data_IF_000617153496
#
_entry.id   IF_000617153496
#
_cell.length_a   1.000
_cell.length_b   1.000
_cell.length_c   1.000
_cell.angle_alpha   90.00
_cell.angle_beta   90.00
_cell.angle_gamma   90.00
#
_symmetry.space_group_name_H-M   'P 1'
#
loop_
_entity.id
_entity.type
_entity.pdbx_description
1 polymer ?
#
# COMPACT_ATOMS: atom_id res chain seq x y z
N UNK A 1 -1.91 -13.86 23.30
CA UNK A 1 -2.86 -12.27 23.68
C UNK A 1 -1.83 -11.02 23.74
N UNK A 2 -1.80 -10.07 22.51
CA UNK A 2 -0.90 -9.28 22.75
C UNK A 2 -1.51 -8.00 24.17
N UNK A 3 -0.21 -7.97 25.20
CA UNK A 3 -0.76 -7.09 26.51
C UNK A 3 0.20 -5.57 26.48
N UNK A 4 1.64 -5.83 25.90
CA UNK A 4 2.59 -4.51 25.87
C UNK A 4 2.85 -4.42 24.40
N UNK A 5 3.54 -3.18 24.18
CA UNK A 5 4.35 -3.66 22.81
C UNK A 5 4.60 -1.45 22.67
N UNK A 6 6.19 -1.74 22.30
CA UNK A 6 7.09 -0.37 22.32
C UNK A 6 7.83 -0.70 20.82
N UNK A 7 8.20 0.46 19.83
CA UNK A 7 8.74 0.07 18.99
C UNK A 7 8.18 -1.09 17.81
N UNK A 8 9.67 -1.83 17.41
CA UNK A 8 8.94 -3.07 16.63
C UNK A 8 8.67 -4.33 17.71
N UNK A 9 8.46 -4.23 18.73
CA UNK A 9 8.09 -5.49 19.87
C UNK A 9 6.58 -5.36 20.25
N UNK A 10 6.02 -6.73 20.07
CA UNK A 10 5.16 -7.27 20.68
C UNK A 10 5.13 -7.87 21.83
N UNK A 11 4.72 -7.95 22.74
CA UNK A 11 4.97 -8.66 23.84
C UNK A 11 3.41 -9.36 23.98
N UNK A 12 3.39 -10.71 24.32
CA UNK A 12 2.10 -11.73 25.11
C UNK A 12 1.64 -11.71 26.33
N UNK A 13 0.28 -12.62 26.58
CA UNK A 13 0.28 -12.49 28.07
C UNK A 13 1.52 -13.67 29.03
N UNK A 14 2.10 -14.32 27.65
CA UNK A 14 3.09 -15.14 28.13
C UNK A 14 4.31 -15.08 28.24
N UNK A 15 4.52 -13.80 28.26
CA UNK A 15 6.19 -12.95 27.59
C UNK A 15 6.93 -13.18 26.67
N UNK A 16 6.17 -13.73 26.01
CA UNK A 16 6.45 -14.30 24.51
C UNK A 16 7.16 -12.58 23.74
N UNK A 17 8.02 -12.82 23.11
CA UNK A 17 7.90 -11.72 22.53
C UNK A 17 8.16 -11.92 20.83
N UNK A 18 7.65 -10.75 19.86
CA UNK A 18 7.34 -10.59 18.63
C UNK A 18 8.13 -9.40 17.90
N UNK A 19 8.64 -9.55 16.46
CA UNK A 19 8.92 -8.49 15.83
C UNK A 19 7.60 -8.38 14.95
N UNK A 20 7.42 -6.63 15.23
CA UNK A 20 6.20 -6.47 14.33
C UNK A 20 6.37 -5.68 12.89
N UNK A 21 6.78 -6.69 12.29
CA UNK A 21 6.97 -6.21 10.42
C UNK A 21 5.31 -6.07 10.06
N UNK A 22 4.38 -6.06 10.26
CA UNK A 22 3.04 -5.46 9.80
C UNK A 22 3.25 -3.95 10.13
N UNK A 23 3.35 -3.56 11.63
CA UNK A 23 3.20 -2.50 11.73
C UNK A 23 1.46 -1.79 11.78
N UNK A 24 0.61 -2.48 12.13
CA UNK A 24 -0.78 -1.89 11.65
C UNK A 24 -1.21 -1.64 9.92
N UNK A 25 -0.32 -2.52 9.31
CA UNK A 25 -0.28 -2.32 7.94
C UNK A 25 0.12 -1.11 7.16
N UNK A 26 1.49 -0.26 7.83
CA UNK A 26 1.83 1.00 7.82
C UNK A 26 1.57 1.81 8.43
N UNK A 27 0.26 2.15 9.34
CA UNK A 27 -0.23 2.65 10.37
C UNK A 27 0.91 3.27 11.03
N UNK A 28 1.26 2.20 12.45
CA UNK A 28 2.59 2.87 12.86
C UNK A 28 4.11 3.40 12.05
N UNK A 29 3.72 4.31 11.80
CA UNK A 29 5.68 4.84 10.79
C UNK A 29 6.59 5.12 12.07
N UNK A 30 6.26 5.16 13.76
CA UNK A 30 7.68 5.44 14.21
C UNK A 30 7.46 3.98 15.47
N UNK A 31 6.36 2.76 15.22
CA UNK A 31 6.26 1.87 15.70
C UNK A 31 4.89 2.11 16.64
N UNK A 32 5.05 1.02 17.48
CA UNK A 32 3.91 1.04 18.81
C UNK A 32 4.49 1.98 20.06
N UNK A 33 3.97 2.71 20.46
CA UNK A 33 3.72 3.76 21.76
C UNK A 33 5.01 4.63 21.54
N UNK A 34 5.54 5.05 20.85
CA UNK A 34 6.35 5.84 20.05
C UNK A 34 6.26 7.08 21.23
N UNK A 35 7.62 7.64 22.04
CA UNK A 35 6.98 8.71 23.33
C UNK A 35 6.30 9.79 22.38
N UNK A 36 7.66 10.38 21.49
CA UNK A 36 6.65 11.54 20.87
C UNK A 36 5.35 11.55 20.44
N UNK A 37 4.76 10.55 19.98
CA UNK A 37 3.05 10.30 19.94
C UNK A 37 2.43 10.42 21.00
N UNK A 38 3.07 9.47 22.08
CA UNK A 38 2.26 9.51 23.48
C UNK A 38 2.20 11.05 24.25
N UNK A 39 3.78 11.66 24.09
CA UNK A 39 3.61 13.28 24.80
C UNK A 39 2.67 14.28 23.93
N UNK A 40 2.65 14.01 22.52
CA UNK A 40 1.95 14.75 22.06
C UNK A 40 0.23 14.24 22.73
N UNK A 41 -0.57 13.38 22.12
CA UNK A 41 -1.66 12.64 22.65
C UNK A 41 -2.16 13.43 24.29
N UNK A 42 -0.92 13.66 25.17
CA UNK A 42 -1.01 13.16 26.59
C UNK A 42 -0.90 14.95 26.83
N UNK A 43 -0.50 15.64 25.92
CA UNK A 43 -0.57 16.88 26.00
C UNK A 43 -1.95 17.94 25.58
N UNK A 44 -2.29 16.94 24.45
CA UNK A 44 -3.66 17.18 23.96
C UNK A 44 -5.28 17.09 25.03
N UNK A 45 -5.00 16.26 25.66
CA UNK A 45 -5.93 15.68 26.50
C UNK A 45 -5.36 17.15 28.06
N UNK A 46 -4.09 17.16 28.21
CA UNK A 46 -4.09 17.96 29.45
C UNK A 46 -4.67 19.13 29.44
N UNK A 47 -4.77 19.60 27.85
CA UNK A 47 -4.83 21.48 27.33
C UNK A 47 -6.19 21.18 28.33
N UNK A 48 -7.06 20.49 28.21
CA UNK A 48 -8.65 20.74 28.38
C UNK A 48 -9.44 21.13 26.96
N UNK A 49 -8.95 20.98 25.82
CA UNK A 49 -9.06 21.40 24.37
C UNK A 49 -10.42 20.64 24.21
N UNK A 50 -11.42 21.12 23.14
CA UNK A 50 -12.63 20.21 22.91
C UNK A 50 -11.93 19.06 22.20
N UNK A 51 -12.16 17.84 22.59
CA UNK A 51 -12.07 16.18 21.42
C UNK A 51 -12.73 16.40 20.40
N UNK A 52 -13.82 17.53 20.11
CA UNK A 52 -14.61 16.95 18.59
C UNK A 52 -15.28 18.81 18.48
N UNK A 53 -14.91 19.14 17.42
CA UNK A 53 -15.80 20.26 17.11
C UNK A 53 -16.11 20.54 15.54
N UNK A 54 -16.65 19.52 14.98
CA UNK A 54 -16.95 19.43 13.59
C UNK A 54 -15.98 20.69 12.25
N UNK A 55 -16.76 21.61 11.81
CA UNK A 55 -15.71 22.48 11.31
C UNK A 55 -15.06 23.51 11.69
N UNK A 56 -15.08 23.60 12.90
CA UNK A 56 -14.09 24.87 13.65
C UNK A 56 -12.60 24.33 13.47
N UNK A 57 -11.81 25.73 13.51
CA UNK A 57 -10.40 25.59 13.20
C UNK A 57 -9.89 25.92 14.64
N UNK A 58 -9.06 24.48 15.07
CA UNK A 58 -8.55 24.30 16.55
C UNK A 58 -6.79 24.52 16.63
N UNK A 59 -5.74 24.75 17.31
CA UNK A 59 -4.89 24.80 17.49
C UNK A 59 -4.25 23.32 17.06
N UNK A 60 -4.77 22.27 17.06
CA UNK A 60 -4.11 20.69 17.10
C UNK A 60 -4.73 20.76 15.02
N UNK A 61 -5.35 21.07 14.90
CA UNK A 61 -5.54 21.27 13.19
C UNK A 61 -5.27 22.08 12.54
N UNK A 62 -4.76 23.38 12.83
CA UNK A 62 -3.50 24.55 12.32
C UNK A 62 -2.21 23.72 12.43
N UNK A 63 -1.76 23.06 13.30
CA UNK A 63 -0.46 22.81 13.57
C UNK A 63 -0.63 21.25 13.00
N UNK A 64 -1.34 20.70 12.71
CA UNK A 64 -1.05 19.47 11.68
C UNK A 64 -1.55 19.71 10.26
N UNK A 65 -2.01 20.67 10.01
CA UNK A 65 -2.20 21.09 8.82
C UNK A 65 -1.07 22.17 7.92
N UNK A 66 0.04 23.16 9.01
CA UNK A 66 0.96 23.74 8.80
C UNK A 66 2.10 22.28 8.74
N UNK A 67 2.39 21.44 9.76
CA UNK A 67 3.00 20.70 9.47
C UNK A 67 3.43 19.48 7.98
N UNK A 68 1.88 19.53 7.98
CA UNK A 68 1.66 18.55 6.69
C UNK A 68 1.86 19.27 5.27
N UNK A 69 1.87 20.74 4.86
CA UNK A 69 2.03 21.70 3.60
C UNK A 69 3.55 21.76 4.03
N UNK A 70 4.70 22.20 4.75
CA UNK A 70 5.62 21.76 4.68
C UNK A 70 6.80 20.64 4.62
N UNK A 71 5.17 19.65 3.94
CA UNK A 71 6.28 18.28 3.45
C UNK A 71 5.97 17.75 2.77
N UNK A 72 5.12 18.78 1.87
CA UNK A 72 4.21 18.53 0.43
C UNK A 72 5.16 19.16 -0.30
N UNK A 73 5.47 18.19 -2.26
CA UNK A 73 6.22 19.12 -2.60
C UNK A 73 5.68 20.74 -3.27
N UNK A 74 6.97 21.54 -3.17
CA UNK A 74 6.43 22.52 -3.08
C UNK A 74 5.60 23.63 -3.98
N UNK A 75 5.49 22.62 -5.36
CA UNK A 75 4.34 23.35 -6.09
C UNK A 75 2.97 22.88 -5.81
N UNK A 76 2.97 22.03 -5.44
CA UNK A 76 1.20 21.38 -4.59
C UNK A 76 1.12 22.17 -3.35
N UNK A 77 2.39 22.71 -2.54
CA UNK A 77 2.00 23.44 -1.40
C UNK A 77 1.79 24.77 -1.72
N UNK A 78 2.04 25.70 -2.57
CA UNK A 78 1.90 26.66 -2.97
C UNK A 78 0.06 27.13 -3.56
N UNK A 79 -0.66 26.01 -3.50
CA UNK A 79 -1.58 25.76 -3.95
C UNK A 79 -2.61 24.77 -3.36
N UNK A 80 -2.20 24.48 -2.51
CA UNK A 80 -2.39 23.10 -1.57
C UNK A 80 -4.07 23.97 -1.11
N UNK A 81 -5.13 23.11 -0.83
CA UNK A 81 -6.04 23.32 0.12
C UNK A 81 -6.18 21.36 0.50
N UNK A 82 -6.75 21.34 2.18
CA UNK A 82 -6.69 20.33 2.88
C UNK A 82 -8.08 19.96 2.98
N UNK A 83 -8.70 18.89 2.87
CA UNK A 83 -9.82 18.33 3.10
C UNK A 83 -9.85 17.13 4.40
N UNK A 84 -10.18 17.36 5.45
CA UNK A 84 -10.38 16.26 5.93
C UNK A 84 -11.69 15.08 5.62
N UNK A 85 -11.48 14.19 5.38
CA UNK A 85 -12.08 13.29 5.19
C UNK A 85 -13.06 12.27 6.77
N UNK A 86 -13.49 11.18 6.56
CA UNK A 86 -13.65 10.24 7.40
C UNK A 86 -12.21 9.41 7.76
N UNK A 87 -12.22 8.86 9.23
CA UNK A 87 -11.00 8.20 9.00
C UNK A 87 -10.01 7.35 8.77
N UNK A 88 -10.92 6.60 7.52
CA UNK A 88 -10.51 5.52 6.63
C UNK A 88 -9.69 6.17 5.30
N UNK A 89 -8.23 5.02 5.15
CA UNK A 89 -8.09 5.71 3.57
C UNK A 89 -9.69 5.13 2.06
N UNK A 90 -10.67 4.44 2.49
CA UNK A 90 -11.58 4.31 1.61
C UNK A 90 -12.47 6.08 1.78
N UNK A 91 -12.90 6.35 2.98
CA UNK A 91 -13.51 7.63 2.82
C UNK A 91 -12.60 8.56 1.91
N UNK A 92 -11.49 9.06 2.14
CA UNK A 92 -10.05 9.86 1.57
C UNK A 92 -10.23 9.33 0.37
N UNK A 93 -10.27 8.30 -0.45
CA UNK A 93 -10.83 8.00 -2.01
C UNK A 93 -11.83 8.51 -2.12
N UNK A 94 -12.96 7.80 -2.08
CA UNK A 94 -14.43 8.30 -2.16
C UNK A 94 -14.53 9.76 -2.30
N UNK A 95 -13.48 11.11 -1.34
CA UNK A 95 -13.31 12.10 -1.30
C UNK A 95 -13.36 13.02 -2.92
N UNK A 96 -11.64 11.91 -2.62
CA UNK A 96 -10.98 12.33 -3.97
C UNK A 96 -11.52 12.60 -5.49
N UNK A 97 -12.17 11.20 -5.40
CA UNK A 97 -12.98 10.72 -6.55
C UNK A 97 -14.09 12.06 -6.90
N UNK A 98 -14.85 11.69 -5.75
CA UNK A 98 -15.99 12.62 -5.72
C UNK A 98 -15.73 14.38 -6.14
N UNK A 99 -14.75 14.92 -5.90
CA UNK A 99 -13.58 15.80 -5.82
C UNK A 99 -13.59 15.85 -7.64
N UNK A 100 -12.69 15.78 -7.76
CA UNK A 100 -12.20 15.54 -9.32
C UNK A 100 -13.72 15.47 -9.91
N UNK A 101 -14.91 14.41 -10.03
CA UNK A 101 -15.60 14.62 -10.97
C UNK A 101 -16.65 15.57 -10.55
N UNK A 102 -16.93 16.45 -9.97
CA UNK A 102 -17.47 17.69 -9.50
C UNK A 102 -16.38 18.70 -10.60
N UNK A 103 -15.27 18.72 -9.87
CA UNK A 103 -14.52 19.73 -10.75
C UNK A 103 -14.17 19.59 -12.28
N UNK A 104 -14.51 18.18 -12.89
CA UNK A 104 -14.79 18.52 -14.21
C UNK A 104 -15.90 17.81 -14.86
N UNK A 105 -16.82 17.92 -13.95
CA UNK A 105 -18.28 17.49 -14.23
C UNK A 105 -18.21 16.36 -15.44
N UNK A 106 -17.81 15.12 -15.13
CA UNK A 106 -16.80 13.77 -16.10
C UNK A 106 -17.19 13.04 -14.75
N UNK A 107 -17.42 12.10 -15.39
CA UNK A 107 -18.12 10.92 -14.23
C UNK A 107 -17.04 9.70 -14.12
N UNK A 108 -16.77 9.10 -15.56
CA UNK A 108 -15.63 8.36 -15.41
C UNK A 108 -14.19 8.38 -14.76
N UNK A 109 -13.64 6.99 -14.35
CA UNK A 109 -12.50 7.17 -13.06
C UNK A 109 -11.15 6.33 -14.21
N UNK A 110 -10.59 6.14 -14.61
CA UNK A 110 -8.93 5.47 -14.72
C UNK A 110 -8.42 5.06 -13.24
N UNK A 111 -8.20 3.65 -13.39
CA UNK A 111 -7.37 3.24 -12.32
C UNK A 111 -6.82 1.99 -13.11
N UNK A 112 -5.73 1.41 -12.13
CA UNK A 112 -4.95 0.44 -12.50
C UNK A 112 -5.20 -0.64 -11.87
N UNK A 113 -4.94 -1.92 -12.73
CA UNK A 113 -5.15 -3.85 -12.03
C UNK A 113 -4.22 -3.93 -10.57
N UNK A 114 -4.35 -4.27 -9.82
CA UNK A 114 -3.68 -4.91 -8.69
C UNK A 114 -4.41 -3.44 -7.50
N UNK A 115 -4.89 -2.52 -7.79
CA UNK A 115 -5.21 -1.25 -7.11
C UNK A 115 -5.63 -1.88 -6.16
N UNK A 116 -5.46 -1.40 -4.66
CA UNK A 116 -6.71 -1.81 -3.75
C UNK A 116 -7.97 -1.08 -3.88
N UNK A 117 -9.39 -1.43 -3.65
CA UNK A 117 -10.59 -1.28 -3.73
C UNK A 117 -10.55 0.17 -4.45
N UNK A 118 -10.42 -0.29 -6.10
CA UNK A 118 -11.09 1.35 -7.11
C UNK A 118 -12.40 1.75 -6.87
N UNK A 119 -12.23 2.92 -7.20
CA UNK A 119 -13.80 3.50 -6.84
C UNK A 119 -15.19 3.51 -7.15
N UNK A 120 -15.58 1.94 -7.27
CA UNK A 120 -16.58 0.87 -7.39
C UNK A 120 -16.99 0.74 -6.08
N UNK A 121 -16.52 0.80 -4.95
CA UNK A 121 -17.27 0.28 -3.41
C UNK A 121 -17.49 1.96 -2.96
N UNK A 122 -18.57 2.65 -3.98
CA UNK A 122 -19.39 3.49 -2.74
C UNK A 122 -19.97 2.29 -1.96
N UNK A 123 -20.20 3.64 -1.01
CA UNK A 123 -20.95 2.93 0.34
C UNK A 123 -21.83 1.98 0.18
N UNK A 124 -22.58 0.91 0.46
CA UNK A 124 -23.48 0.36 0.27
C UNK A 124 -24.91 0.54 0.27
N UNK A 125 -25.07 1.87 0.99
CA UNK A 125 -25.86 2.98 1.10
C UNK A 125 -26.31 4.34 -0.09
N UNK A 126 -25.09 3.95 -1.13
CA UNK A 126 -25.85 5.19 -2.23
C UNK A 126 -26.58 4.45 -3.45
N UNK A 127 -28.19 5.37 -3.50
CA UNK A 127 -28.81 4.79 -4.48
C UNK A 127 -28.06 4.21 -5.75
N UNK A 128 -28.85 3.33 -6.28
CA UNK A 128 -28.35 2.79 -7.99
C UNK A 128 -28.02 3.77 -8.88
N UNK A 129 -28.95 4.73 -8.78
CA UNK A 129 -27.90 6.06 -9.75
C UNK A 129 -26.85 6.60 -9.65
N UNK A 130 -26.11 6.19 -8.58
CA UNK A 130 -24.90 6.41 -8.22
C UNK A 130 -23.57 5.47 -8.77
N UNK A 131 -24.23 4.05 -8.84
CA UNK A 131 -23.52 2.49 -9.74
C UNK A 131 -23.20 3.47 -11.00
N UNK A 132 -23.47 4.01 -11.72
CA UNK A 132 -22.54 4.34 -12.78
C UNK A 132 -21.07 4.52 -12.84
N UNK A 133 -20.22 3.93 -12.08
CA UNK A 133 -18.97 4.29 -12.04
C UNK A 133 -18.19 3.59 -13.01
N UNK A 134 -18.27 4.40 -14.19
CA UNK A 134 -17.54 3.59 -15.33
C UNK A 134 -16.11 3.97 -15.24
N UNK A 135 -15.53 2.79 -14.29
CA UNK A 135 -14.14 3.12 -13.92
C UNK A 135 -12.96 1.95 -15.19
N UNK A 136 -12.32 2.07 -15.83
CA UNK A 136 -11.06 1.74 -16.94
C UNK A 136 -10.57 1.19 -15.86
N UNK A 137 -10.00 -0.06 -16.01
CA UNK A 137 -8.96 -0.33 -15.50
C UNK A 137 -7.85 -0.77 -16.29
N UNK A 138 -6.69 -0.07 -16.12
CA UNK A 138 -5.80 -0.22 -17.10
C UNK A 138 -4.51 -1.54 -16.32
N UNK A 139 -3.36 -1.86 -17.15
CA UNK A 139 -2.38 -2.26 -16.69
C UNK A 139 -1.76 -1.69 -16.23
N UNK A 140 -1.56 -2.36 -14.63
CA UNK A 140 -0.06 -1.44 -14.12
C UNK A 140 0.93 -2.07 -14.10
N UNK A 141 2.51 -1.13 -14.35
CA UNK A 141 3.55 -1.82 -15.24
C UNK A 141 4.42 -2.70 -13.74
N UNK A 142 4.34 -3.75 -14.15
CA UNK A 142 5.29 -4.50 -13.03
C UNK A 142 6.33 -5.36 -14.12
N UNK A 143 7.67 -5.42 -13.18
CA UNK A 143 8.68 -6.19 -13.73
C UNK A 143 8.05 -7.99 -13.92
N UNK A 144 8.18 -8.34 -12.57
CA UNK A 144 8.33 -10.00 -12.53
C UNK A 144 6.75 -10.91 -13.19
N UNK A 145 5.67 -10.19 -13.19
CA UNK A 145 4.60 -10.33 -14.12
C UNK A 145 3.99 -9.50 -14.78
N UNK A 146 5.06 -8.83 -15.42
CA UNK A 146 4.30 -8.13 -16.75
C UNK A 146 3.52 -8.57 -18.09
N UNK A 147 2.18 -7.99 -17.71
CA UNK A 147 1.01 -8.36 -19.22
C UNK A 147 1.71 -8.73 -19.89
N UNK A 148 2.80 -7.79 -20.71
CA UNK A 148 3.15 -8.09 -21.85
C UNK A 148 4.35 -9.27 -21.71
N UNK A 149 4.37 -10.02 -21.53
CA UNK A 149 5.65 -10.99 -21.27
C UNK A 149 6.88 -10.15 -20.90
N UNK A 150 7.64 -8.91 -21.09
CA UNK A 150 8.71 -8.58 -21.48
C UNK A 150 9.49 -7.42 -20.23
N UNK A 151 9.05 -7.23 -19.22
CA UNK A 151 9.14 -6.97 -18.22
C UNK A 151 10.03 -5.58 -18.49
N UNK A 152 10.33 -4.70 -17.19
CA UNK A 152 11.72 -3.59 -17.17
C UNK A 152 10.57 -2.65 -17.91
N UNK A 153 11.80 -1.36 -18.47
CA UNK A 153 11.02 0.01 -18.82
C UNK A 153 10.18 -0.44 -20.02
N UNK A 154 10.90 -1.21 -20.62
CA UNK A 154 9.98 -1.56 -22.27
C UNK A 154 8.73 -2.21 -22.03
N UNK A 155 8.03 -3.02 -20.81
CA UNK A 155 6.90 -3.39 -20.30
C UNK A 155 5.82 -1.87 -19.84
N UNK A 156 7.09 -1.27 -19.26
CA UNK A 156 6.77 0.00 -18.47
C UNK A 156 6.14 1.08 -19.78
N UNK A 157 6.83 1.18 -21.12
CA UNK A 157 6.24 1.90 -22.22
C UNK A 157 5.48 1.84 -22.35
N UNK A 158 4.86 0.13 -23.04
CA UNK A 158 3.82 -0.32 -23.62
C UNK A 158 2.98 -0.20 -22.73
N UNK A 159 3.00 -0.35 -21.56
CA UNK A 159 1.48 0.06 -20.44
C UNK A 159 1.33 1.37 -20.70
N UNK A 160 2.13 2.34 -20.87
CA UNK A 160 1.92 3.85 -21.26
C UNK A 160 1.43 4.16 -22.38
N UNK A 161 1.37 3.01 -23.60
CA UNK A 161 1.19 3.73 -24.83
C UNK A 161 -0.10 3.10 -24.85
N UNK A 162 -0.60 2.33 -24.18
CA UNK A 162 -2.00 1.43 -24.12
C UNK A 162 -2.85 2.50 -23.78
N UNK A 163 -2.62 2.98 -22.13
CA UNK A 163 -2.89 4.10 -21.68
C UNK A 163 -3.80 5.32 -22.86
N UNK A 164 -2.11 5.67 -23.35
CA UNK A 164 -2.38 6.84 -24.14
C UNK A 164 -3.50 6.85 -25.68
N UNK A 165 -3.10 5.32 -26.13
CA UNK A 165 -3.77 4.70 -27.16
C UNK A 165 -5.99 5.06 -26.51
N UNK A 166 -5.69 4.41 -25.14
CA UNK A 166 -7.12 4.16 -25.37
C UNK A 166 -7.73 5.65 -24.99
N UNK A 167 -6.72 6.74 -24.49
CA UNK A 167 -7.20 8.27 -24.09
C UNK A 167 -7.66 8.60 -25.30
N UNK A 168 -6.78 8.28 -27.01
CA UNK A 168 -7.08 9.38 -27.95
C UNK A 168 -7.70 8.29 -29.25
N UNK A 169 -8.73 7.09 -28.40
CA UNK A 169 -9.36 6.70 -29.92
C UNK A 169 -10.76 7.32 -28.79
N UNK A 170 -11.23 8.00 -30.12
CA UNK A 170 -12.57 8.88 -29.85
C UNK A 170 -13.70 7.94 -30.06
N UNK A 171 -13.71 6.59 -30.73
CA UNK A 171 -14.51 5.37 -31.01
C UNK A 171 -14.15 4.63 -29.85
N UNK A 172 -13.45 4.55 -29.07
CA UNK A 172 -13.53 3.54 -27.63
C UNK A 172 -14.94 3.68 -26.64
N UNK A 173 -15.63 3.99 -27.21
CA UNK A 173 -16.58 4.54 -26.38
C UNK A 173 -16.66 4.69 -24.88
N UNK A 174 -15.07 5.16 -24.15
CA UNK A 174 -15.08 5.41 -23.27
C UNK A 174 -14.62 6.87 -23.17
N UNK A 175 -15.57 7.63 -22.20
CA UNK A 175 -15.66 9.30 -22.42
C UNK A 175 -14.75 9.78 -21.77
N UNK A 176 -14.16 10.88 -21.64
CA UNK A 176 -13.11 11.77 -21.12
C UNK A 176 -13.44 11.05 -19.81
N UNK A 177 -12.28 10.90 -18.90
CA UNK A 177 -12.24 10.69 -17.14
C UNK A 177 -11.85 11.85 -16.61
N UNK A 178 -12.86 11.84 -15.32
CA UNK A 178 -12.96 12.98 -14.04
C UNK A 178 -11.46 12.83 -13.69
N UNK A 179 -10.57 12.05 -13.64
CA UNK A 179 -9.46 11.60 -12.87
C UNK A 179 -8.34 10.36 -13.05
N UNK A 180 -7.53 10.04 -12.75
CA UNK A 180 -6.50 9.21 -12.95
C UNK A 180 -6.08 8.94 -11.74
N UNK A 181 -6.74 7.89 -11.23
CA UNK A 181 -5.66 7.77 -9.56
C UNK A 181 -4.98 6.14 -9.76
N UNK A 182 -3.97 6.46 -9.00
CA UNK A 182 -2.39 5.22 -8.83
C UNK A 182 -1.93 5.61 -7.69
N UNK A 183 -1.53 4.32 -7.19
CA UNK A 183 -0.56 4.43 -6.06
C UNK A 183 1.10 4.34 -6.81
N UNK A 184 2.03 5.45 -5.97
CA UNK A 184 3.30 5.62 -6.64
C UNK A 184 4.09 3.54 -6.63
N UNK A 185 3.70 3.10 -5.41
CA UNK A 185 4.30 1.54 -4.84
C UNK A 185 2.75 0.82 -4.83
N UNK A 186 1.89 0.04 -5.29
CA UNK A 186 0.85 -0.57 -5.21
C UNK A 186 1.08 -1.83 -3.76
N UNK A 187 0.64 -1.55 -2.66
CA UNK A 187 0.64 -2.07 -1.63
C UNK A 187 -0.05 -3.78 -1.58
N UNK A 188 -1.38 -3.23 -1.92
CA UNK A 188 -2.05 -5.05 -1.97
C UNK A 188 -1.84 -5.59 -3.10
N UNK A 189 -1.55 -4.89 -4.16
CA UNK A 189 -0.94 -5.59 -5.63
C UNK A 189 -0.15 -6.19 -5.33
N UNK A 190 0.87 -6.11 -4.16
CA UNK A 190 2.18 -7.05 -3.78
C UNK A 190 3.16 -6.08 -3.74
N UNK A 191 3.47 -5.02 -2.88
CA UNK A 191 4.21 -4.36 -2.92
C UNK A 191 5.13 -3.99 -4.50
N UNK A 192 4.50 -3.55 -5.44
CA UNK A 192 4.65 -3.02 -7.00
C UNK A 192 4.61 -1.39 -6.59
N UNK A 193 6.68 -1.62 -6.86
CA UNK A 193 6.76 0.12 -7.49
C UNK A 193 6.71 0.04 -8.75
N UNK A 194 6.22 1.42 -9.08
CA UNK A 194 6.15 1.61 -10.17
C UNK A 194 7.24 2.42 -11.26
N UNK A 195 8.06 2.09 -11.69
CA UNK A 195 8.63 3.04 -12.66
C UNK A 195 8.82 4.54 -13.08
N UNK A 196 9.81 5.12 -12.70
CA UNK A 196 9.74 6.21 -12.51
C UNK A 196 9.80 7.47 -13.69
N UNK A 197 9.71 6.73 -14.64
CA UNK A 197 10.12 6.97 -16.22
C UNK A 197 8.05 6.93 -16.60
N UNK A 198 7.77 5.92 -16.07
CA UNK A 198 6.06 5.53 -16.71
C UNK A 198 5.40 6.31 -15.26
N UNK A 199 5.64 6.41 -14.40
CA UNK A 199 4.65 7.85 -13.38
C UNK A 199 4.99 9.46 -14.07
N UNK A 200 5.95 9.53 -14.88
CA UNK A 200 6.27 10.61 -15.48
C UNK A 200 5.17 10.83 -16.62
N UNK A 201 5.37 9.60 -17.65
CA UNK A 201 4.41 9.25 -18.51
C UNK A 201 3.37 9.39 -18.23
N UNK A 202 2.59 9.13 -17.08
CA UNK A 202 1.15 9.46 -17.05
C UNK A 202 0.68 10.37 -16.40
N UNK A 203 1.84 11.50 -16.15
CA UNK A 203 1.47 12.66 -15.42
C UNK A 203 1.34 13.91 -16.81
N UNK A 204 2.05 13.26 -17.84
CA UNK A 204 2.45 13.64 -19.02
C UNK A 204 0.88 13.61 -19.70
N UNK A 205 0.81 12.85 -19.77
CA UNK A 205 -0.67 12.05 -20.76
C UNK A 205 -1.62 12.94 -19.80
N UNK A 206 -1.84 12.66 -18.18
CA UNK A 206 -3.27 13.86 -18.06
C UNK A 206 -2.94 14.49 -17.64
N UNK A 207 -1.72 15.80 -18.06
CA UNK A 207 -1.84 17.16 -18.33
C UNK A 207 -1.91 17.39 -19.71
N UNK A 208 -1.79 16.98 -20.75
CA UNK A 208 -1.92 16.96 -22.07
C UNK A 208 -3.56 17.15 -21.91
N UNK A 209 -4.54 15.86 -21.46
CA UNK A 209 -6.03 16.26 -21.67
C UNK A 209 -6.61 16.64 -20.20
N UNK A 210 -5.87 17.25 -19.75
CA UNK A 210 -7.16 18.20 -18.36
C UNK A 210 -7.39 17.28 -17.79
N UNK A 211 -6.70 15.86 -17.25
CA UNK A 211 -7.16 14.82 -16.33
C UNK A 211 -6.25 15.20 -15.34
N UNK A 212 -7.24 15.60 -14.25
CA UNK A 212 -6.62 15.42 -12.64
C UNK A 212 -5.75 14.00 -12.23
N UNK A 213 -4.72 14.02 -11.85
CA UNK A 213 -3.95 12.89 -11.36
C UNK A 213 -4.26 12.98 -10.04
N UNK A 214 -4.18 11.33 -9.34
CA UNK A 214 -4.54 11.58 -8.02
C UNK A 214 -3.69 10.63 -7.76
N UNK A 215 -2.81 10.27 -6.69
CA UNK A 215 -1.77 9.79 -5.94
C UNK A 215 -2.19 9.12 -4.87
N UNK A 216 -2.58 7.65 -4.60
CA UNK A 216 -2.90 7.22 -3.27
C UNK A 216 -1.71 7.29 -2.66
N UNK A 217 -1.29 7.81 -1.29
CA UNK A 217 0.06 7.93 -0.77
C UNK A 217 -0.58 7.40 0.34
N UNK A 218 -1.83 6.81 0.52
CA UNK A 218 -2.34 5.72 2.19
C UNK A 218 -1.33 5.13 2.57
N UNK A 219 -0.32 3.97 1.94
CA UNK A 219 0.79 3.29 1.88
C UNK A 219 2.61 3.78 2.09
N UNK A 220 1.79 4.58 1.06
CA UNK A 220 3.66 4.87 0.46
C UNK A 220 4.17 6.12 0.98
N UNK A 221 2.86 6.85 2.11
CA UNK A 221 3.75 8.31 2.11
C UNK A 221 4.29 7.88 3.89
N UNK A 222 4.79 9.57 4.08
CA UNK A 222 5.08 9.39 5.75
C UNK A 222 6.71 9.20 5.68
N UNK A 223 7.33 8.47 4.49
CA UNK A 223 8.56 8.25 4.35
C UNK A 223 9.29 6.84 4.69
N UNK A 224 8.19 5.87 4.27
CA UNK A 224 7.84 4.62 4.04
C UNK A 224 8.91 4.13 2.61
N UNK A 225 8.83 4.64 1.40
CA UNK A 225 9.49 4.43 0.37
C UNK A 225 10.79 4.98 0.22
N UNK A 226 11.53 5.50 1.10
CA UNK A 226 12.82 6.04 1.10
C UNK A 226 12.58 8.06 0.51
N UNK A 227 11.53 8.30 0.52
CA UNK A 227 11.20 9.55 0.34
C UNK A 227 9.90 10.11 1.12
N UNK A 228 10.01 11.09 1.13
CA UNK A 228 8.60 11.81 2.40
C UNK A 228 7.25 11.32 1.37
N UNK A 229 7.05 11.78 0.10
CA UNK A 229 5.75 11.43 -0.52
C UNK A 229 6.63 10.64 -1.34
N UNK A 230 6.05 9.16 -2.27
CA UNK A 230 6.60 8.44 -3.01
C UNK A 230 6.79 9.30 -4.43
N UNK A 231 5.78 10.41 -4.63
CA UNK A 231 5.87 10.74 -5.85
C UNK A 231 7.15 11.36 -5.98
N UNK A 232 7.67 11.75 -5.13
CA UNK A 232 9.25 12.61 -5.00
C UNK A 232 10.10 11.84 -5.98
N UNK A 233 9.88 10.21 -5.88
CA UNK A 233 11.15 9.62 -6.29
C UNK A 233 10.71 9.80 -7.99
N UNK A 234 10.22 10.09 -8.24
CA UNK A 234 9.61 10.55 -10.05
C UNK A 234 9.41 11.88 -10.37
N UNK A 235 9.52 12.48 -9.25
CA UNK A 235 9.60 13.82 -9.51
C UNK A 235 7.98 14.74 -10.16
N UNK A 236 7.35 13.54 -9.47
CA UNK A 236 6.03 13.99 -10.57
C UNK A 236 5.37 14.50 -9.49
N UNK A 237 4.53 15.82 -9.50
CA UNK A 237 3.43 16.62 -8.44
C UNK A 237 2.11 16.26 -9.41
N UNK A 238 1.73 15.65 -8.24
CA UNK A 238 0.18 15.15 -8.30
C UNK A 238 -0.85 16.42 -8.41
N UNK A 239 -1.93 16.55 -8.70
CA UNK A 239 -3.25 17.16 -9.09
C UNK A 239 -4.27 17.15 -7.36
N UNK A 240 -4.00 15.74 -6.79
CA UNK A 240 -4.80 15.64 -5.76
C UNK A 240 -4.00 14.28 -5.28
N UNK A 241 -3.70 14.54 -3.82
CA UNK A 241 -2.95 13.28 -2.73
C UNK A 241 -3.65 12.63 -2.12
N UNK A 242 -3.93 11.39 -1.61
CA UNK A 242 -4.75 10.83 -0.52
C UNK A 242 -3.74 10.33 0.16
N UNK A 243 -4.06 10.31 1.73
CA UNK A 243 -3.19 10.23 2.58
C UNK A 243 -4.20 9.86 3.99
N UNK A 244 -4.03 8.90 4.44
CA UNK A 244 -4.47 8.09 5.73
C UNK A 244 -3.12 7.49 6.26
N UNK A 245 -3.46 6.20 7.26
CA UNK A 245 -2.74 5.71 7.72
C UNK A 245 -1.99 6.01 8.92
N UNK A 246 -0.21 7.08 8.90
CA UNK A 246 0.75 7.30 9.07
C UNK A 246 0.68 8.54 9.19
N UNK A 247 -0.41 9.48 8.74
CA UNK A 247 -0.17 10.75 9.18
C UNK A 247 -1.32 11.18 10.30
N UNK A 248 -1.90 9.63 11.08
CA UNK A 248 -2.69 10.24 12.09
C UNK A 248 -1.57 9.92 13.01
N UNK A 249 -0.46 9.04 13.27
CA UNK A 249 0.50 8.98 14.48
C UNK A 249 -0.01 7.77 15.55
N UNK A 250 -0.61 6.64 14.72
CA UNK A 250 -1.46 5.72 14.66
C UNK A 250 -2.66 5.74 15.50
N UNK A 251 -3.65 6.70 15.35
CA UNK A 251 -4.84 6.75 15.45
C UNK A 251 -5.69 7.40 14.41
N UNK A 252 -6.70 6.87 13.89
CA UNK A 252 -7.62 7.17 12.74
C UNK A 252 -7.64 8.50 11.97
N UNK A 253 -6.87 8.68 11.10
CA UNK A 253 -7.27 10.20 10.29
C UNK A 253 -7.02 9.88 8.68
N UNK A 254 -8.23 10.40 7.83
CA UNK A 254 -7.65 10.85 6.43
C UNK A 254 -7.84 12.34 6.06
N UNK A 255 -7.12 12.57 5.24
CA UNK A 255 -7.21 13.61 4.41
C UNK A 255 -6.93 13.28 3.06
N UNK A 256 -7.38 14.28 2.02
CA UNK A 256 -7.16 14.51 0.73
C UNK A 256 -6.76 15.93 0.91
N UNK A 257 -5.37 16.38 0.01
CA UNK A 257 -4.73 17.05 0.04
C UNK A 257 -5.21 17.32 -1.68
N UNK A 258 -5.06 18.76 -1.98
CA UNK A 258 -5.34 18.88 -3.76
C UNK A 258 -5.43 20.17 -3.73
N UNK A 259 -5.43 20.82 -5.42
CA UNK A 259 -4.75 22.41 -5.65
C UNK A 259 -6.04 22.87 -5.77
N UNK A 260 -6.02 23.92 -5.16
CA UNK A 260 -7.53 24.83 -5.38
C UNK A 260 -8.25 25.37 -6.12
N UNK A 261 -7.81 24.98 -7.53
CA UNK A 261 -8.63 25.17 -8.42
C UNK A 261 -9.54 24.32 -8.78
N UNK A 262 -9.39 23.00 -8.12
CA UNK A 262 -10.10 21.91 -8.04
C UNK A 262 -11.67 22.28 -6.83
N UNK A 263 -11.34 23.03 -6.19
CA UNK A 263 -12.15 22.99 -4.51
C UNK A 263 -13.18 23.80 -4.98
N UNK A 264 -14.34 23.10 -6.39
CA UNK A 264 -15.36 23.80 -6.60
C UNK A 264 -16.63 23.38 -5.74
N UNK A 265 -16.60 22.64 -4.30
CA UNK A 265 -17.66 22.27 -4.09
C UNK A 265 -18.29 23.67 -2.98
N UNK A 266 -19.42 23.49 -3.05
CA UNK A 266 -20.23 24.63 -2.27
C UNK A 266 -19.91 23.86 -0.44
N UNK A 267 -20.13 24.96 0.84
CA UNK A 267 -20.06 24.88 2.26
C UNK A 267 -21.10 23.57 2.26
N UNK A 268 -20.80 22.40 2.88
CA UNK A 268 -21.92 21.90 3.23
C UNK A 268 -21.54 20.74 2.32
N UNK A 269 -21.35 20.60 0.96
CA UNK A 269 -21.52 19.02 -0.03
C UNK A 269 -21.24 17.90 0.54
N UNK A 270 -19.88 18.24 1.18
CA UNK A 270 -19.13 17.01 1.85
C UNK A 270 -19.39 17.17 3.46
N UNK A 271 -20.49 16.40 4.07
CA UNK A 271 -20.72 16.40 5.04
C UNK A 271 -20.32 15.30 6.29
N UNK A 272 -19.92 15.74 7.13
CA UNK A 272 -19.43 13.88 7.87
C UNK A 272 -19.13 14.25 9.19
N UNK A 273 -19.62 13.97 10.56
CA UNK A 273 -19.58 14.18 12.15
C UNK A 273 -18.36 13.68 12.61
N UNK A 274 -17.03 12.72 12.17
CA UNK A 274 -16.25 12.08 12.36
C UNK A 274 -14.78 12.40 11.14
N UNK A 275 -14.41 14.03 10.72
CA UNK A 275 -13.65 14.40 10.10
C UNK A 275 -12.42 14.96 10.83
N UNK A 276 -11.35 14.78 11.17
CA UNK A 276 -10.04 15.44 11.99
C UNK A 276 -10.25 15.09 13.12
N UNK A 277 -10.25 14.11 13.82
CA UNK A 277 -9.74 13.83 15.24
C UNK A 277 -8.68 14.94 15.91
N UNK A 278 -8.88 15.26 17.28
CA UNK A 278 -8.02 16.04 17.19
C UNK A 278 -7.19 15.42 18.18
N UNK A 279 -7.04 14.41 18.66
CA UNK A 279 -5.90 13.69 19.55
C UNK A 279 -4.90 13.14 17.67
N UNK A 280 -5.55 12.49 17.22
CA UNK A 280 -5.21 12.21 16.04
C UNK A 280 -4.35 12.76 14.62
N UNK A 281 -4.81 14.50 15.12
CA UNK A 281 -4.09 16.13 14.31
C UNK A 281 -2.66 15.71 15.18
N UNK A 282 -3.14 15.78 16.32
CA UNK A 282 -2.06 16.02 17.40
C UNK A 282 -0.93 14.99 17.45
N UNK A 283 -1.35 13.94 17.31
CA UNK A 283 -0.24 12.49 17.03
C UNK A 283 0.25 12.79 15.81
N UNK A 284 -0.16 13.44 14.90
CA UNK A 284 -0.14 13.35 13.39
C UNK A 284 0.60 14.20 13.14
N UNK A 285 0.67 15.44 13.60
CA UNK A 285 1.80 16.62 13.35
C UNK A 285 3.30 16.24 13.79
N UNK A 286 3.09 15.76 14.98
CA UNK A 286 4.26 15.17 16.41
C UNK A 286 5.34 13.97 15.19
N UNK A 287 4.71 13.12 14.55
CA UNK A 287 4.47 11.94 13.88
C UNK A 287 5.36 12.51 12.30
N UNK A 288 5.36 13.44 11.53
CA UNK A 288 5.05 14.12 10.57
C UNK A 288 6.41 15.26 10.98
N UNK A 289 6.31 15.75 12.08
CA UNK A 289 7.82 16.10 11.86
C UNK A 289 8.68 15.74 12.76
N UNK A 290 8.49 14.49 13.43
CA UNK A 290 9.44 13.66 14.05
C UNK A 290 10.14 12.73 12.57
N UNK A 291 9.89 12.46 11.36
CA UNK A 291 9.98 11.91 10.51
C UNK A 291 10.80 12.73 9.55
N UNK A 292 10.72 14.29 9.30
CA UNK A 292 11.11 15.09 8.29
C UNK A 292 12.23 15.47 9.55
N UNK A 293 12.37 15.73 10.59
CA UNK A 293 13.13 16.31 11.91
C UNK A 293 14.46 15.57 11.75
N UNK A 294 14.08 14.06 12.00
CA UNK A 294 15.33 12.63 12.07
C UNK A 294 15.42 12.22 10.57
N UNK A 295 15.36 12.85 10.10
CA UNK A 295 15.82 12.26 8.52
C UNK A 295 15.37 10.66 8.17
N UNK A 296 13.96 10.13 8.59
CA UNK A 296 13.69 8.64 8.88
C UNK A 296 13.13 8.31 6.92
N UNK A 297 12.86 9.40 6.24
CA UNK A 297 12.63 8.73 4.73
C UNK A 297 14.04 8.49 4.38
N UNK A 298 15.43 8.89 4.65
CA UNK A 298 16.46 8.76 4.12
C UNK A 298 17.11 7.73 4.44
N UNK A 299 17.14 7.66 6.07
CA UNK A 299 17.02 6.11 6.59
C UNK A 299 16.24 4.97 5.93
N UNK A 300 15.49 5.08 5.60
CA UNK A 300 14.12 4.04 5.03
C UNK A 300 14.80 3.65 3.76
N UNK A 301 15.54 4.72 2.80
CA UNK A 301 16.36 4.42 1.83
C UNK A 301 17.31 3.24 1.48
N UNK A 302 18.33 4.13 2.24
CA UNK A 302 19.49 3.17 2.15
C UNK A 302 19.14 1.94 3.31
N UNK A 303 18.81 1.86 4.36
CA UNK A 303 18.24 0.51 5.10
C UNK A 303 17.25 -0.53 4.05
N UNK A 304 16.03 0.03 2.98
CA UNK A 304 15.39 -1.04 2.25
C UNK A 304 16.17 -1.55 1.15
N UNK A 305 17.01 -0.76 0.96
CA UNK A 305 18.40 -1.06 -0.10
C UNK A 305 19.27 -2.29 0.14
N UNK A 306 19.81 -2.13 1.90
CA UNK A 306 20.37 -3.31 2.44
C UNK A 306 19.86 -4.35 2.28
N UNK A 307 18.88 -4.26 2.86
CA UNK A 307 17.72 -5.45 3.10
C UNK A 307 17.09 -6.21 2.09
N UNK A 308 16.95 -5.15 0.99
CA UNK A 308 16.61 -5.74 -0.69
C UNK A 308 17.93 -6.21 -1.25
N UNK A 309 19.26 -6.30 -0.93
CA UNK A 309 20.27 -6.86 -1.21
C UNK A 309 20.72 -8.31 -0.55
N UNK A 310 20.31 -7.94 0.64
CA UNK A 310 20.25 -9.45 0.60
C UNK A 310 19.12 -10.37 1.07
N UNK A 311 17.96 -10.17 0.97
CA UNK A 311 16.28 -10.91 0.48
C UNK A 311 16.68 -11.61 -1.25
N UNK A 312 17.24 -10.30 -2.00
CA UNK A 312 17.30 -10.97 -3.88
C UNK A 312 18.24 -12.60 -3.66
N UNK A 313 18.95 -12.84 -3.14
CA UNK A 313 19.70 -13.73 -3.60
C UNK A 313 18.83 -15.29 -2.88
N UNK A 314 17.76 -14.95 -2.29
CA UNK A 314 16.97 -15.95 -1.92
C UNK A 314 16.47 -16.64 -2.96
N UNK A 315 15.86 -15.95 -4.19
CA UNK A 315 15.37 -16.16 -5.80
C UNK A 315 16.34 -17.23 -6.38
N UNK A 316 17.21 -17.48 -6.03
CA UNK A 316 18.50 -18.35 -6.28
C UNK A 316 18.66 -19.63 -5.58
N UNK A 317 18.63 -19.32 -4.10
CA UNK A 317 18.66 -20.57 -3.57
C UNK A 317 17.83 -21.23 -2.91
N UNK A 318 16.05 -20.32 -3.73
CA UNK A 318 14.84 -21.39 -3.07
C UNK A 318 14.00 -21.41 -4.08
N UNK A 319 13.66 -22.25 -4.56
CA UNK A 319 12.44 -22.13 -6.04
C UNK A 319 11.60 -21.86 -5.54
N UNK A 320 11.24 -22.31 -4.68
CA UNK A 320 9.83 -21.33 -4.60
C UNK A 320 9.46 -19.54 -4.09
N UNK A 321 11.05 -19.03 -4.30
CA UNK A 321 10.85 -17.50 -3.71
C UNK A 321 11.30 -17.04 -5.54
N UNK A 322 9.84 -16.73 -6.13
CA UNK A 322 9.87 -15.97 -7.38
C UNK A 322 10.74 -14.86 -7.58
N UNK A 323 9.89 -14.02 -6.92
CA UNK A 323 10.66 -12.40 -7.03
C UNK A 323 10.98 -11.42 -5.60
N UNK A 324 11.61 -10.97 -4.99
CA UNK A 324 12.08 -9.27 -4.03
C UNK A 324 12.25 -8.21 -4.38
N UNK A 325 11.22 -7.42 -4.38
CA UNK A 325 10.82 -6.26 -4.99
C UNK A 325 10.73 -4.95 -3.44
N UNK A 326 10.70 -4.15 -3.82
CA UNK A 326 10.22 -3.21 -3.37
C UNK A 326 10.97 -1.57 -2.85
N UNK A 327 9.96 -1.14 -2.06
CA UNK A 327 11.47 0.47 -2.06
C UNK A 327 11.02 0.73 -0.53
N UNK A 328 12.15 1.38 -0.36
CA UNK A 328 12.39 1.32 1.15
C UNK A 328 12.30 0.58 2.41
N UNK A 329 11.29 1.00 3.07
CA UNK A 329 11.13 0.04 4.12
C UNK A 329 9.56 -0.79 3.56
N UNK A 330 9.29 -0.81 1.90
CA UNK A 330 8.12 -1.74 1.69
C UNK A 330 8.77 -2.66 1.00
N UNK A 331 8.22 -3.54 1.20
CA UNK A 331 8.99 -4.71 1.03
C UNK A 331 8.55 -6.32 0.67
N UNK A 332 8.55 -6.86 -0.24
CA UNK A 332 7.53 -7.77 -0.61
C UNK A 332 8.57 -9.29 -1.60
N UNK A 333 8.14 -10.05 -0.82
CA UNK A 333 9.07 -11.63 -1.11
C UNK A 333 7.47 -12.32 -1.75
N UNK A 334 7.52 -12.93 -3.31
CA UNK A 334 6.80 -13.19 -3.88
C UNK A 334 6.96 -14.67 -4.01
N UNK A 335 5.87 -15.78 -3.27
CA UNK A 335 6.19 -17.41 -3.09
C UNK A 335 5.38 -17.60 -4.45
N UNK A 336 6.72 -18.83 -5.19
CA UNK A 336 5.60 -19.47 -6.32
C UNK A 336 5.97 -20.79 -6.39
N UNK A 337 5.13 -21.37 -7.05
CA UNK A 337 4.98 -22.76 -6.90
C UNK A 337 6.04 -23.60 -7.64
N UNK A 338 7.30 -24.48 -6.72
CA UNK A 338 8.32 -25.02 -8.14
C UNK A 338 7.94 -25.43 -8.64
N UNK A 339 8.58 -25.96 -10.19
CA UNK A 339 8.44 -26.48 -10.82
C UNK A 339 7.04 -26.69 -11.71
N UNK A 340 6.54 -25.53 -11.24
CA UNK A 340 5.13 -25.76 -12.35
C UNK A 340 5.64 -25.03 -13.08
N UNK A 341 4.76 -25.44 -14.46
CA UNK A 341 4.93 -25.28 -15.56
C UNK A 341 4.69 -23.55 -15.85
N UNK A 342 5.40 -22.52 -16.46
CA UNK A 342 4.87 -21.15 -16.71
C UNK A 342 3.41 -21.12 -17.17
N UNK A 343 2.68 -20.21 -17.01
CA UNK A 343 1.05 -20.09 -16.90
C UNK A 343 0.32 -20.88 -18.31
N UNK A 344 -0.62 -20.71 -18.12
CA UNK A 344 -1.73 -21.40 -19.58
C UNK A 344 -0.69 -21.54 -21.12
N UNK A 345 0.01 -20.38 -21.53
CA UNK A 345 0.85 -20.11 -22.55
C UNK A 345 1.61 -20.57 -22.42
N UNK A 346 3.13 -21.40 -21.39
CA UNK A 346 4.14 -21.59 -21.73
C UNK A 346 5.35 -20.46 -21.30
N UNK A 347 4.65 -19.26 -20.91
CA UNK A 347 4.95 -18.08 -21.34
C UNK A 347 4.92 -17.29 -19.51
N UNK A 348 5.92 -16.75 -19.37
CA UNK A 348 5.89 -16.17 -17.83
C UNK A 348 6.50 -16.82 -16.66
N UNK A 349 6.13 -16.36 -15.82
CA UNK A 349 6.55 -16.72 -14.38
C UNK A 349 5.81 -17.41 -13.57
N UNK A 350 6.44 -18.70 -13.06
CA UNK A 350 6.17 -19.67 -12.27
C UNK A 350 4.44 -19.49 -11.16
N UNK A 351 3.15 -20.20 -11.08
CA UNK A 351 1.75 -19.68 -10.93
C UNK A 351 2.37 -18.97 -8.99
N UNK A 352 2.06 -17.80 -8.60
CA UNK A 352 1.71 -17.42 -7.13
C UNK A 352 1.60 -19.17 -6.64
N UNK A 353 2.12 -18.90 -5.05
CA UNK A 353 1.89 -20.06 -4.52
C UNK A 353 1.46 -19.47 -3.04
N UNK A 354 -0.17 -19.03 -3.08
CA UNK A 354 -0.75 -18.48 -1.88
C UNK A 354 -0.57 -19.36 -0.08
N UNK A 355 -0.60 -20.94 -0.37
CA UNK A 355 -0.22 -21.83 0.44
C UNK A 355 0.93 -21.54 0.75
N UNK A 356 2.13 -21.81 0.18
CA UNK A 356 3.60 -21.55 0.37
C UNK A 356 3.72 -20.36 1.25
N UNK A 357 3.19 -19.16 1.09
CA UNK A 357 2.77 -17.94 1.53
C UNK A 357 2.45 -17.78 3.16
N UNK A 358 1.42 -18.38 2.93
CA UNK A 358 0.60 -19.00 4.28
C UNK A 358 1.54 -19.72 5.17
N UNK A 359 2.37 -20.79 4.84
CA UNK A 359 3.57 -21.38 5.45
C UNK A 359 4.47 -20.73 5.97
N UNK A 360 5.37 -19.64 5.19
CA UNK A 360 6.12 -18.90 5.40
C UNK A 360 5.48 -17.87 6.72
N UNK A 361 4.30 -17.25 6.43
CA UNK A 361 3.27 -16.37 7.60
C UNK A 361 4.16 -16.96 8.75
N UNK A 362 3.12 -18.52 8.90
CA UNK A 362 2.79 -19.09 10.09
C UNK A 362 4.32 -19.93 10.65
N UNK A 363 5.40 -19.46 10.10
CA UNK A 363 6.66 -20.11 10.52
C UNK A 363 7.26 -18.72 11.07
N UNK A 364 7.26 -17.92 9.95
CA UNK A 364 7.62 -16.91 11.11
C UNK A 364 7.16 -16.35 12.65
N UNK A 365 5.99 -16.31 12.03
CA UNK A 365 5.20 -16.53 14.07
C UNK A 365 5.29 -17.29 14.76
N UNK A 366 5.85 -18.58 14.36
CA UNK A 366 6.77 -19.46 15.29
C UNK A 366 7.77 -18.68 16.00
N UNK A 367 8.39 -18.49 14.87
CA UNK A 367 10.26 -17.64 15.35
C UNK A 367 9.77 -16.43 16.16
N UNK A 368 9.01 -15.66 16.25
CA UNK A 368 8.36 -14.59 16.73
C UNK A 368 8.84 -13.55 15.71
N UNK A 369 8.31 -13.64 14.45
CA UNK A 369 7.90 -12.72 13.57
C UNK A 369 6.77 -12.55 12.95
N UNK A 370 5.98 -11.13 13.26
CA UNK A 370 4.92 -11.27 12.19
C UNK A 370 4.88 -10.51 11.06
N UNK A 371 4.55 -11.14 9.91
CA UNK A 371 4.61 -10.34 8.53
C UNK A 371 2.85 -9.95 7.96
N UNK A 372 2.77 -9.51 7.22
CA UNK A 372 1.49 -9.66 6.02
C UNK A 372 1.48 -10.39 4.87
N UNK A 373 0.71 -10.61 4.60
CA UNK A 373 0.61 -11.42 3.18
C UNK A 373 -0.21 -10.12 2.15
N UNK A 374 -0.09 -10.58 0.91
CA UNK A 374 -0.71 -9.88 -0.20
C UNK A 374 -0.44 -9.93 -1.19
N UNK A 375 -0.95 -9.52 -2.68
CA UNK A 375 -0.81 -9.74 -3.73
C UNK A 375 -1.74 -10.35 -4.16
N UNK A 376 -2.37 -10.51 -5.70
CA UNK A 376 -3.64 -10.70 -5.85
C UNK A 376 -4.21 -12.07 -5.75
N UNK A 377 -2.99 -12.74 -5.10
CA UNK A 377 -3.49 -14.50 -4.43
C UNK A 377 -3.11 -14.25 -3.46
N UNK A 378 -2.81 -13.14 -2.21
CA UNK A 378 -2.09 -13.75 -1.52
C UNK A 378 -1.02 -14.22 -1.29
N UNK A 379 -0.41 -14.41 -2.41
CA UNK A 379 1.33 -15.45 -2.55
C UNK A 379 2.44 -14.45 -2.28
N UNK A 380 2.21 -12.92 -1.89
CA UNK A 380 3.17 -12.27 -1.08
C UNK A 380 3.53 -12.21 0.04
N UNK A 381 4.53 -12.42 0.71
CA UNK A 381 5.10 -12.11 1.80
C UNK A 381 5.49 -10.87 1.89
N UNK A 382 4.85 -9.43 2.49
CA UNK A 382 5.23 -8.47 3.05
C UNK A 382 5.92 -7.90 4.15
N UNK A 383 6.84 -6.90 3.81
CA UNK A 383 7.54 -6.61 5.14
C UNK A 383 6.99 -4.99 5.34
N UNK A 384 6.35 -4.47 6.06
CA UNK A 384 6.04 -2.86 6.36
C UNK A 384 7.00 -2.37 8.47
N UNK A 385 8.11 -2.94 8.31
CA UNK A 385 8.50 -2.33 9.60
C UNK A 385 8.56 -0.76 10.09
N UNK A 386 8.86 -0.51 11.32
CA UNK A 386 8.43 0.90 11.64
C UNK A 386 9.74 1.65 11.15
N UNK A 387 9.72 2.66 10.95
CA UNK A 387 11.45 3.63 10.41
C UNK A 387 12.10 3.94 11.43
N UNK A 388 11.73 3.42 12.37
CA UNK A 388 12.74 3.50 13.53
C UNK A 388 13.25 2.41 14.34
N UNK A 389 13.11 1.08 13.12
CA UNK A 389 13.72 -0.01 13.22
C UNK A 389 15.35 -0.13 13.25
N UNK A 390 16.00 -1.00 14.22
CA UNK A 390 17.24 -0.99 14.18
C UNK A 390 18.09 -1.70 13.67
N UNK A 391 19.17 -1.80 12.95
CA UNK A 391 20.22 -2.55 12.62
C UNK A 391 20.38 -3.81 13.24
N UNK A 392 20.30 -3.74 14.22
CA UNK A 392 20.13 -5.70 15.05
C UNK A 392 18.98 -6.20 14.67
N UNK A 393 18.14 -5.07 14.72
CA UNK A 393 16.17 -5.30 14.83
C UNK A 393 15.84 -6.14 13.30
N UNK A 394 16.72 -5.34 12.32
CA UNK A 394 16.93 -5.55 11.19
C UNK A 394 17.21 -6.82 10.50
N UNK A 395 18.88 -7.15 11.35
CA UNK A 395 19.28 -8.92 11.13
C UNK A 395 18.33 -9.69 11.46
N UNK A 396 18.06 -9.70 12.87
CA UNK A 396 16.69 -10.45 13.77
C UNK A 396 15.76 -10.78 12.75
N UNK A 397 14.95 -10.16 11.98
CA UNK A 397 14.19 -9.55 10.79
C UNK A 397 14.49 -10.69 9.70
N UNK A 398 15.70 -10.55 9.17
CA UNK A 398 16.27 -10.92 8.33
C UNK A 398 16.64 -12.76 8.17
N UNK A 399 17.68 -13.04 9.52
CA UNK A 399 17.89 -14.54 10.24
C UNK A 399 16.19 -15.09 10.08
N UNK A 400 14.90 -14.87 10.91
CA UNK A 400 14.23 -15.13 11.18
C UNK A 400 13.23 -15.76 9.98
N UNK A 401 13.09 -14.98 9.19
CA UNK A 401 12.46 -14.31 7.52
C UNK A 401 13.57 -16.00 6.73
N UNK A 402 14.28 -15.84 6.51
CA UNK A 402 14.90 -16.65 6.13
C UNK A 402 15.01 -17.89 6.19
N UNK A 403 15.05 -18.18 7.62
CA UNK A 403 14.71 -19.20 8.80
C UNK A 403 13.33 -20.20 8.17
N UNK A 404 12.48 -18.98 8.27
CA UNK A 404 11.14 -19.82 7.72
C UNK A 404 11.06 -20.10 6.75
N UNK A 405 11.28 -19.09 5.48
CA UNK A 405 11.15 -19.89 3.75
C UNK A 405 12.27 -21.01 3.72
N UNK A 406 13.49 -21.21 4.29
CA UNK A 406 14.13 -22.20 4.27
C UNK A 406 13.15 -23.80 4.53
N UNK A 407 13.00 -23.66 5.89
CA UNK A 407 11.56 -24.79 6.46
C UNK A 407 10.67 -24.85 5.92
N UNK A 408 10.46 -24.13 5.07
CA UNK A 408 8.81 -24.09 4.17
C UNK A 408 9.35 -24.74 2.59
N UNK A 409 10.68 -24.56 2.04
CA UNK A 409 11.75 -24.71 0.92
C UNK A 409 11.68 -26.64 1.32
N UNK A 410 11.92 -26.92 2.51
CA UNK A 410 12.90 -28.15 2.51
C UNK A 410 11.05 -28.92 2.99
N UNK A 411 10.28 -28.79 3.34
CA UNK A 411 9.24 -29.42 3.72
C UNK A 411 8.58 -29.72 2.06
N UNK A 412 8.06 -28.53 1.17
CA UNK A 412 7.40 -28.40 0.18
C UNK A 412 8.37 -29.62 -1.06
N UNK A 413 9.51 -29.31 -0.63
CA UNK A 413 10.59 -30.61 -1.50
C UNK A 413 10.41 -32.28 -0.97
N UNK A 414 10.30 -32.29 0.14
CA UNK A 414 10.43 -33.68 0.41
C UNK A 414 8.91 -34.14 0.06
N UNK A 415 7.55 -33.60 0.29
CA UNK A 415 6.18 -33.72 -0.22
C UNK A 415 6.44 -33.66 -2.05
N UNK A 416 6.75 -33.53 -3.03
CA UNK A 416 7.08 -33.82 -3.88
C UNK A 416 7.97 -35.12 -4.47
N UNK A 417 9.13 -35.17 -3.20
CA UNK A 417 9.67 -36.46 -3.87
C UNK A 417 8.42 -38.03 -2.77
N UNK A 418 7.84 -37.88 -2.12
CA UNK A 418 7.16 -38.73 -1.76
C UNK A 418 5.89 -39.32 -2.64
N UNK A 419 6.24 -40.55 -2.95
CA UNK A 419 5.35 -41.07 -3.86
C UNK A 419 3.90 -40.99 -3.81
N UNK A 420 2.88 -41.13 -4.56
CA UNK A 420 1.47 -40.48 -4.54
C UNK A 420 0.76 -41.80 -3.86
N UNK A 421 -0.06 -41.97 -3.15
CA UNK A 421 -0.65 -42.52 -1.91
C UNK A 421 -1.28 -44.34 -2.90
N UNK A 422 -0.71 -45.14 -2.59
CA UNK A 422 -0.92 -46.73 -3.28
C UNK A 422 -2.69 -46.63 -3.16
N UNK A 423 -3.84 -46.06 -4.25
CA UNK A 423 -5.17 -46.48 -4.43
C UNK A 423 -5.53 -47.93 -3.94
N UNK A 424 -5.88 -48.51 -2.86
CA UNK A 424 -6.35 -49.39 -2.96
C UNK A 424 -6.84 -50.08 -3.77
N UNK A 425 -6.31 -51.03 -4.73
CA UNK A 425 -7.29 -51.54 -6.06
C UNK A 425 -8.29 -51.96 -5.18
N UNK A 426 -9.71 -52.03 -5.52
CA UNK A 426 -10.93 -51.63 -5.23
C UNK A 426 -11.10 -53.84 -5.35
N UNK A 427 -11.04 -54.78 -4.32
CA UNK A 427 -10.95 -55.85 -4.16
C UNK A 427 -12.20 -56.49 -5.46
N UNK A 428 -12.52 -58.06 -5.68
CA UNK A 428 -13.64 -58.16 -6.01
C UNK A 428 -14.79 -58.25 -6.33
N UNK A 429 -15.85 -57.59 -6.68
CA UNK A 429 -17.11 -57.95 -6.16
C UNK A 429 -17.46 -59.40 -6.55
N UNK A 430 -17.63 -59.57 -5.46
CA UNK A 430 -18.60 -61.53 -5.69
C UNK A 430 -19.63 -61.30 -6.44
N UNK A 431 -20.12 -61.29 -7.60
CA UNK A 431 -21.57 -61.48 -7.80
C UNK A 431 -22.37 -62.94 -7.15
N UNK A 432 -23.02 -62.42 -6.43
CA UNK A 432 -23.89 -63.56 -6.18
C UNK A 432 -24.76 -63.53 -7.00
N UNK A 433 -25.38 -65.08 -7.31
CA UNK A 433 -26.59 -65.50 -8.52
C UNK A 433 -27.10 -66.00 -7.68
N UNK A 434 -28.66 -65.78 -8.17
CA UNK A 434 -29.88 -66.42 -7.20
C UNK A 434 -31.13 -65.84 -7.41
#
# INVERSE_FOLDING_TARGET
>A
VPVRARGLTIEDADGRRYLDCLSGAGTLALGHNHPVVLAAIRKALDSGAPLHVLGLATPAKDAFTSELLRTLPPELAARARVRFCGPSGADAVDVACNLVRAATGRSGLLAFTGAHAGPTTGPLETPAAARDIRSARLPYPQDYRCPFGIGGERGAELAARWTESLLDDADSGAPPPAGMILEPVQGEGGVLPAPDGWLRRMRAITAARSIPLIADEVRTGVGRTGRFWAVEHSGVVPDVMILSQAIGGSLPLAVVVHRDDLDVWRPGTHAGTFRGNQLAMAAGAATLAHVRENGLAQRAETLGARILAQLRPLTERFACVGDVRGRGLMIGIEMVTPDAPPGSDGHGPPPPAPSLATAVQRECLRRGLIVDLGGRHAGVVRLLPPLTITDEQTNAVLDRLTDAIASVAATASARVAAPPPLTRAGGPTRSSGG
#
